data_IF_847615714318
#
_entry.id   IF_847615714318
#
_cell.length_a   1.000
_cell.length_b   1.000
_cell.length_c   1.000
_cell.angle_alpha   90.00
_cell.angle_beta   90.00
_cell.angle_gamma   90.00
#
_symmetry.space_group_name_H-M   'P 1'
#
loop_
_entity.id
_entity.type
_entity.pdbx_description
1 polymer ?
#
# COMPACT_ATOMS: atom_id res chain seq x y z
N UNK A 1 27.33 9.96 -4.34
CA UNK A 1 26.77 11.42 -4.83
C UNK A 1 26.56 11.44 -5.89
N UNK A 2 27.32 11.24 -7.27
CA UNK A 2 26.93 11.21 -8.68
C UNK A 2 25.90 10.12 -8.81
N UNK A 3 25.99 8.84 -7.76
CA UNK A 3 24.91 7.73 -8.36
C UNK A 3 23.14 8.05 -8.20
N UNK A 4 23.05 9.06 -6.88
CA UNK A 4 21.60 8.65 -6.60
C UNK A 4 20.70 10.34 -7.60
N UNK A 5 21.56 11.41 -7.38
CA UNK A 5 21.37 12.39 -8.96
C UNK A 5 21.08 11.82 -10.24
N UNK A 6 21.98 10.98 -10.74
CA UNK A 6 21.78 10.08 -12.19
C UNK A 6 20.66 9.40 -12.01
N UNK A 7 20.04 8.33 -10.99
CA UNK A 7 19.12 7.72 -10.67
C UNK A 7 17.79 8.79 -10.75
N UNK A 8 17.71 9.69 -9.78
CA UNK A 8 16.49 10.84 -9.88
C UNK A 8 16.28 10.92 -11.59
N UNK A 9 17.05 11.18 -11.99
CA UNK A 9 17.04 12.25 -13.28
C UNK A 9 16.69 10.80 -14.58
N UNK A 10 16.91 10.08 -14.62
CA UNK A 10 16.65 8.89 -15.12
C UNK A 10 15.14 8.51 -14.84
N UNK A 11 14.89 8.44 -14.01
CA UNK A 11 13.59 7.85 -13.25
C UNK A 11 12.18 9.39 -13.42
N UNK A 12 12.92 10.85 -13.61
CA UNK A 12 11.63 11.45 -13.51
C UNK A 12 11.70 11.74 -15.13
N UNK A 13 12.74 11.34 -15.49
CA UNK A 13 12.26 11.34 -17.38
C UNK A 13 11.54 10.12 -17.66
N UNK A 14 11.83 9.16 -17.16
CA UNK A 14 10.99 8.18 -17.78
C UNK A 14 9.63 8.13 -17.13
N UNK A 15 8.90 8.93 -16.05
CA UNK A 15 8.16 9.09 -15.69
C UNK A 15 7.42 10.38 -16.01
N UNK A 16 7.64 10.96 -17.38
CA UNK A 16 7.04 12.04 -17.99
C UNK A 16 6.28 11.55 -18.95
N UNK A 17 4.88 12.14 -18.89
CA UNK A 17 3.84 12.05 -19.45
C UNK A 17 3.91 13.01 -20.78
N UNK A 18 2.85 12.42 -22.09
CA UNK A 18 2.77 14.17 -23.08
C UNK A 18 1.96 14.76 -22.86
N UNK A 19 0.80 14.24 -21.57
CA UNK A 19 -0.66 15.45 -21.91
C UNK A 19 -0.21 16.19 -20.17
N UNK A 20 0.49 15.51 -18.80
CA UNK A 20 0.69 16.26 -17.95
C UNK A 20 2.25 16.26 -17.64
N UNK A 21 2.98 16.82 -17.01
CA UNK A 21 4.11 16.90 -16.16
C UNK A 21 4.67 15.51 -15.88
N UNK A 22 4.39 14.72 -15.30
CA UNK A 22 4.38 13.53 -14.94
C UNK A 22 3.56 12.53 -15.14
N UNK A 23 3.50 10.80 -15.55
CA UNK A 23 2.30 10.24 -15.13
C UNK A 23 2.02 9.75 -14.02
N UNK A 24 1.21 8.77 -13.20
CA UNK A 24 0.76 8.21 -12.03
C UNK A 24 1.90 7.27 -12.27
N UNK A 25 2.55 6.97 -11.24
CA UNK A 25 3.28 6.33 -10.15
C UNK A 25 2.44 4.90 -9.71
N UNK A 26 2.94 3.57 -10.48
CA UNK A 26 2.09 2.09 -10.21
C UNK A 26 2.80 1.36 -9.32
N UNK A 27 3.84 1.76 -8.51
CA UNK A 27 4.79 1.47 -7.72
C UNK A 27 3.94 0.74 -6.42
N UNK A 28 3.19 1.36 -6.03
CA UNK A 28 2.83 0.93 -4.88
C UNK A 28 1.39 0.25 -4.57
N UNK A 29 1.63 -1.18 -4.25
CA UNK A 29 0.50 -2.03 -4.08
C UNK A 29 -0.92 -1.66 -3.54
N UNK A 30 -0.81 -0.90 -2.79
CA UNK A 30 -2.19 -0.94 -1.92
C UNK A 30 -2.73 0.92 -2.69
N UNK A 31 -3.92 0.53 -2.66
CA UNK A 31 -4.83 1.25 -3.06
C UNK A 31 -5.20 2.40 -1.56
N UNK A 32 -5.01 3.75 -1.59
CA UNK A 32 -4.99 4.27 -0.27
C UNK A 32 -5.55 5.95 -0.58
N UNK A 33 -6.89 6.35 0.36
CA UNK A 33 -7.49 7.45 0.16
C UNK A 33 -6.38 9.06 0.51
N UNK A 34 -5.97 9.69 -0.73
CA UNK A 34 -5.02 10.49 -0.79
C UNK A 34 -3.75 10.16 -1.19
N UNK A 35 -3.82 8.98 -1.76
CA UNK A 35 -2.55 7.90 -2.17
C UNK A 35 -1.64 9.48 -3.25
N UNK A 36 -0.47 9.79 -3.12
CA UNK A 36 0.27 10.61 -3.82
C UNK A 36 0.94 10.30 -5.05
N UNK A 37 0.10 9.17 -5.89
CA UNK A 37 1.02 8.29 -7.05
C UNK A 37 1.08 9.34 -8.20
N UNK A 38 -0.09 10.04 -8.35
CA UNK A 38 0.19 11.54 -9.32
C UNK A 38 1.07 12.60 -9.37
N UNK A 39 1.68 13.08 -7.83
CA UNK A 39 2.72 13.57 -7.37
C UNK A 39 4.14 13.12 -6.99
N UNK A 40 4.40 11.79 -7.28
CA UNK A 40 5.36 11.02 -7.02
C UNK A 40 6.34 12.39 -7.67
N UNK A 41 6.27 12.35 -8.94
CA UNK A 41 7.47 12.84 -10.11
C UNK A 41 7.48 14.12 -9.48
N UNK A 42 6.03 15.06 -9.32
CA UNK A 42 6.36 16.45 -8.80
C UNK A 42 7.20 16.57 -7.48
N UNK A 43 6.97 15.98 -6.44
CA UNK A 43 7.71 15.69 -5.16
C UNK A 43 9.10 15.68 -5.38
N UNK A 44 9.76 14.33 -5.94
CA UNK A 44 10.85 14.00 -6.35
C UNK A 44 12.18 14.99 -7.03
N UNK A 45 11.49 15.44 -7.81
CA UNK A 45 12.47 17.28 -8.31
C UNK A 45 12.45 17.61 -7.34
N UNK A 46 11.75 17.93 -5.96
CA UNK A 46 12.44 18.82 -4.88
C UNK A 46 12.95 18.20 -3.87
N UNK A 47 13.76 16.77 -4.12
CA UNK A 47 14.38 15.85 -3.30
C UNK A 47 16.06 15.92 -3.34
N UNK A 48 16.62 16.29 -2.18
CA UNK A 48 17.81 16.84 -2.36
C UNK A 48 19.03 15.64 -2.83
N UNK A 49 19.62 16.16 -3.76
CA UNK A 49 20.91 15.27 -4.74
C UNK A 49 21.62 14.32 -3.35
N UNK A 50 21.98 14.51 -2.22
CA UNK A 50 22.70 14.29 -1.08
C UNK A 50 22.16 13.74 0.19
N UNK A 51 21.24 13.24 0.00
CA UNK A 51 20.10 12.31 0.90
C UNK A 51 20.64 10.92 0.93
N UNK A 52 21.12 10.52 1.98
CA UNK A 52 21.25 9.07 2.51
C UNK A 52 19.74 8.08 2.93
N UNK A 53 18.79 9.13 3.98
CA UNK A 53 17.74 8.34 4.66
C UNK A 53 16.63 9.84 4.42
N UNK A 54 15.32 9.00 4.33
CA UNK A 54 14.00 9.54 4.44
C UNK A 54 13.28 9.16 5.57
N UNK A 55 12.75 9.84 6.39
CA UNK A 55 11.47 9.91 7.24
C UNK A 55 10.36 10.32 6.91
N UNK A 56 9.49 9.28 6.91
CA UNK A 56 8.22 9.52 6.30
C UNK A 56 6.81 9.70 7.92
N UNK A 57 7.03 10.53 8.43
CA UNK A 57 5.86 10.28 9.81
C UNK A 57 4.64 10.23 9.32
N UNK A 58 4.11 10.38 7.85
CA UNK A 58 2.58 9.91 7.58
C UNK A 58 2.79 8.93 6.21
N UNK A 59 3.44 8.17 6.33
CA UNK A 59 3.21 6.75 5.52
C UNK A 59 2.25 6.87 4.69
N UNK A 60 0.95 6.41 5.17
CA UNK A 60 -0.23 5.80 4.09
C UNK A 60 -0.31 5.45 3.46
N UNK A 61 -0.77 4.90 2.04
CA UNK A 61 0.01 4.37 0.76
C UNK A 61 0.94 4.40 0.57
N UNK A 62 2.00 4.98 1.06
CA UNK A 62 3.55 4.51 0.72
C UNK A 62 4.29 5.07 -0.84
N UNK A 63 3.13 5.62 -1.55
CA UNK A 63 3.63 5.89 -3.09
C UNK A 63 5.02 6.49 -3.43
N UNK A 64 4.74 7.99 -2.77
CA UNK A 64 6.33 8.07 -2.78
C UNK A 64 7.30 7.62 -1.70
N UNK A 65 7.19 7.38 -1.18
CA UNK A 65 8.46 6.34 -0.09
C UNK A 65 9.01 4.98 -0.63
N UNK A 66 7.73 4.05 -1.54
CA UNK A 66 8.11 3.27 -2.26
C UNK A 66 8.94 3.60 -3.69
N UNK A 67 8.58 4.57 -4.59
CA UNK A 67 9.10 5.22 -5.46
C UNK A 67 11.02 5.47 -4.64
N UNK A 68 10.91 6.45 -3.53
CA UNK A 68 12.43 6.80 -3.73
C UNK A 68 13.03 5.55 -2.81
N UNK A 69 12.53 4.47 -2.15
CA UNK A 69 13.40 3.11 -1.67
C UNK A 69 13.57 2.45 -3.18
N UNK A 70 12.39 2.02 -4.05
CA UNK A 70 12.59 1.35 -5.18
C UNK A 70 13.02 1.83 -6.34
N UNK A 71 13.46 3.01 -6.81
CA UNK A 71 13.72 3.58 -7.94
C UNK A 71 15.14 4.35 -7.52
N UNK A 72 15.39 4.88 -6.37
CA UNK A 72 16.48 5.86 -6.15
C UNK A 72 17.11 5.30 -5.10
N UNK A 73 17.23 4.18 -4.37
CA UNK A 73 17.69 3.42 -3.25
C UNK A 73 18.07 3.59 -2.61
N UNK A 74 17.14 5.00 -1.83
CA UNK A 74 17.00 5.47 -0.90
C UNK A 74 16.54 4.80 0.48
N UNK A 75 17.52 4.69 1.45
CA UNK A 75 16.51 4.11 3.00
C UNK A 75 15.40 5.02 3.52
N UNK A 76 14.20 4.16 3.56
CA UNK A 76 13.38 4.83 4.17
C UNK A 76 12.57 4.38 5.24
N UNK A 77 12.33 5.27 6.56
CA UNK A 77 11.59 4.97 7.48
C UNK A 77 10.36 5.42 7.52
N UNK A 78 9.13 4.80 7.60
CA UNK A 78 8.06 5.06 7.68
C UNK A 78 7.25 4.95 8.92
N UNK A 79 6.32 5.83 9.27
CA UNK A 79 5.83 5.82 10.41
C UNK A 79 4.58 6.36 9.74
N UNK A 80 3.11 5.65 10.35
CA UNK A 80 2.05 5.52 10.33
C UNK A 80 1.28 5.42 12.22
N UNK A 81 -0.06 6.44 12.29
CA UNK A 81 -0.32 5.89 13.51
C UNK A 81 -1.33 4.56 13.33
N UNK A 82 -1.70 4.26 12.90
CA UNK A 82 -2.77 3.32 12.32
C UNK A 82 -2.33 1.52 12.26
N UNK A 83 -2.17 0.99 13.21
CA UNK A 83 -1.28 -0.13 13.38
C UNK A 83 -1.65 -1.15 12.74
N UNK A 84 -2.77 -1.28 12.26
CA UNK A 84 -2.96 -2.82 11.30
C UNK A 84 -2.63 -2.41 9.75
N UNK A 85 -2.33 -1.13 9.47
CA UNK A 85 -1.61 -0.23 8.25
C UNK A 85 -0.16 -0.74 8.45
N UNK A 86 0.33 -0.46 8.99
CA UNK A 86 1.81 -0.65 9.64
C UNK A 86 2.25 -1.80 9.39
N UNK A 87 1.19 -3.00 10.35
CA UNK A 87 1.70 -4.27 10.21
C UNK A 87 1.35 -4.68 9.08
N UNK A 88 0.76 -4.47 8.17
CA UNK A 88 0.36 -4.79 6.43
C UNK A 88 1.60 -4.38 5.83
N UNK A 89 2.46 -3.23 5.77
CA UNK A 89 3.76 -3.07 5.04
C UNK A 89 5.04 -3.69 5.99
N UNK A 90 4.88 -4.02 6.95
CA UNK A 90 6.40 -4.92 7.44
C UNK A 90 5.92 -6.08 6.52
N UNK A 91 4.67 -6.85 6.31
CA UNK A 91 4.59 -8.05 5.85
C UNK A 91 4.77 -7.83 4.64
N UNK A 92 4.02 -7.12 3.90
CA UNK A 92 4.52 -6.86 2.56
C UNK A 92 6.07 -6.63 2.18
N UNK A 93 6.42 -6.21 2.88
CA UNK A 93 8.15 -6.02 2.80
C UNK A 93 8.82 -6.98 3.16
N UNK A 94 8.42 -7.78 4.56
CA UNK A 94 9.44 -8.99 5.19
C UNK A 94 9.22 -9.94 4.04
N UNK A 95 7.50 -10.12 3.84
CA UNK A 95 6.44 -11.49 3.75
C UNK A 95 6.08 -11.71 2.39
N UNK A 96 6.26 -11.05 1.27
CA UNK A 96 5.59 -10.70 0.49
C UNK A 96 4.34 -11.71 -0.28
N UNK A 97 5.50 -13.26 -0.36
CA UNK A 97 4.73 -14.35 -1.28
C UNK A 97 4.07 -14.97 -0.38
N UNK A 98 4.38 -14.56 0.97
CA UNK A 98 3.78 -15.51 2.12
C UNK A 98 1.40 -14.52 2.12
N UNK A 99 1.79 -13.24 2.11
CA UNK A 99 1.01 -12.80 1.89
C UNK A 99 0.19 -12.49 0.57
N UNK A 100 0.67 -12.76 -0.63
CA UNK A 100 0.06 -13.12 -1.95
C UNK A 100 -0.68 -14.63 -1.89
N UNK A 101 -0.06 -15.56 -1.45
CA UNK A 101 -0.57 -16.57 -1.11
C UNK A 101 -1.52 -16.77 -0.65
N UNK A 102 -1.84 -16.05 0.65
CA UNK A 102 -2.87 -15.66 1.61
C UNK A 102 -4.26 -15.07 0.67
N UNK A 103 -3.90 -14.40 0.22
CA UNK A 103 -5.21 -13.39 -0.63
C UNK A 103 -5.48 -14.48 -1.92
N UNK A 104 -4.62 -14.85 -2.79
CA UNK A 104 -5.18 -16.25 -3.29
C UNK A 104 -5.76 -17.20 -3.39
N UNK A 105 -6.22 -17.55 -1.86
CA UNK A 105 -6.69 -18.40 -1.51
C UNK A 105 -8.53 -17.71 -0.76
N UNK A 106 -8.53 -16.10 -1.37
CA UNK A 106 -9.67 -15.91 -0.67
C UNK A 106 -10.32 -15.40 -1.85
N UNK A 107 -11.62 -15.92 -2.26
CA UNK A 107 -12.37 -15.61 -3.56
C UNK A 107 -12.96 -14.23 -3.20
N UNK A 108 -12.89 -13.20 -3.76
CA UNK A 108 -13.78 -11.89 -3.97
C UNK A 108 -15.27 -11.77 -3.65
N UNK A 109 -15.61 -12.69 -3.11
CA UNK A 109 -17.14 -12.49 -2.88
C UNK A 109 -17.71 -11.68 -1.65
N UNK A 110 -19.27 -11.12 -1.91
CA UNK A 110 -19.72 -10.37 -0.61
C UNK A 110 -19.58 -11.17 0.16
N UNK A 111 -19.82 -12.43 0.52
CA UNK A 111 -19.97 -13.49 1.38
C UNK A 111 -18.49 -12.92 2.61
N UNK A 112 -17.25 -13.74 1.48
CA UNK A 112 -16.01 -13.39 2.45
C UNK A 112 -15.54 -12.38 2.51
N UNK A 113 -15.99 -10.92 1.92
CA UNK A 113 -15.72 -9.66 2.19
C UNK A 113 -16.24 -9.46 3.73
N UNK A 114 -17.63 -9.40 4.11
CA UNK A 114 -18.30 -9.30 5.18
C UNK A 114 -17.91 -9.91 6.28
N UNK A 115 -17.98 -11.83 5.48
CA UNK A 115 -16.77 -12.34 6.91
C UNK A 115 -15.47 -11.29 7.53
N UNK A 116 -15.01 -11.02 6.39
CA UNK A 116 -13.67 -10.51 6.85
C UNK A 116 -13.19 -9.11 7.46
N UNK A 117 -14.45 -8.36 7.26
CA UNK A 117 -14.82 -7.12 7.49
C UNK A 117 -15.44 -7.00 9.15
N UNK A 118 -16.07 -8.10 9.10
CA UNK A 118 -16.40 -8.43 10.60
C UNK A 118 -14.93 -8.71 11.60
N UNK A 119 -14.49 -9.43 10.70
CA UNK A 119 -13.47 -10.14 11.74
C UNK A 119 -12.07 -9.30 11.92
N UNK A 120 -12.04 -8.37 11.06
CA UNK A 120 -11.75 -6.94 11.37
C UNK A 120 -11.84 -5.78 12.23
N UNK A 121 -13.11 -5.97 12.61
CA UNK A 121 -13.72 -4.96 13.03
C UNK A 121 -13.56 -5.57 14.55
N UNK A 122 -13.72 -6.44 15.66
CA UNK A 122 -14.06 -7.77 16.51
C UNK A 122 -12.23 -7.29 16.93
N UNK A 123 -11.20 -7.66 16.02
CA UNK A 123 -9.77 -7.29 16.19
C UNK A 123 -9.13 -5.97 16.33
N UNK A 124 -10.21 -5.03 15.58
CA UNK A 124 -9.41 -3.45 15.66
C UNK A 124 -10.47 -3.11 17.41
N UNK A 125 -11.97 -3.32 17.20
CA UNK A 125 -12.49 -2.68 18.39
C UNK A 125 -11.94 -3.29 19.92
N UNK A 126 -10.76 -4.24 20.22
CA UNK A 126 -10.59 -4.84 21.37
C UNK A 126 -11.39 -5.02 21.78
N UNK A 127 -13.08 -6.01 21.69
CA UNK A 127 -13.55 -6.34 22.77
C UNK A 127 -12.95 -7.01 23.96
N UNK A 128 -13.78 -7.22 24.85
CA UNK A 128 -13.55 -7.90 25.94
C UNK A 128 -14.18 -9.04 25.80
N UNK A 129 -12.95 -10.36 25.63
CA UNK A 129 -13.30 -11.41 25.39
C UNK A 129 -13.43 -12.26 23.94
N UNK A 130 -12.69 -10.98 23.03
CA UNK A 130 -11.96 -11.50 21.84
C UNK A 130 -10.36 -12.24 22.28
N UNK A 131 -10.47 -14.03 22.50
CA UNK A 131 -9.37 -14.77 22.68
C UNK A 131 -8.59 -14.40 21.08
N UNK A 132 -9.31 -14.33 19.85
CA UNK A 132 -8.15 -14.67 18.90
C UNK A 132 -7.26 -13.27 18.24
N UNK A 133 -6.30 -12.94 18.79
CA UNK A 133 -5.14 -11.98 18.30
C UNK A 133 -5.23 -12.68 16.79
N UNK A 134 -5.66 -11.97 15.59
CA UNK A 134 -5.09 -12.29 14.25
C UNK A 134 -3.63 -12.22 14.25
N UNK A 135 -3.03 -13.57 13.72
CA UNK A 135 -1.78 -13.54 13.31
C UNK A 135 -1.36 -12.03 12.54
N UNK A 136 -0.03 -11.58 12.82
CA UNK A 136 0.11 -10.91 12.11
C UNK A 136 -0.01 -10.84 9.79
N UNK A 137 0.32 -12.08 9.86
CA UNK A 137 0.20 -12.07 8.31
C UNK A 137 -1.62 -12.10 7.76
N UNK A 138 -1.98 -13.20 8.71
CA UNK A 138 -3.69 -13.16 8.55
C UNK A 138 -4.55 -11.50 8.71
N UNK A 139 -3.83 -10.90 9.58
CA UNK A 139 -4.21 -9.31 9.88
C UNK A 139 -3.92 -8.60 8.55
N UNK A 140 -2.59 -8.47 8.42
CA UNK A 140 -2.11 -8.14 6.64
C UNK A 140 -3.02 -8.14 5.68
N UNK A 141 -3.08 -9.85 5.68
CA UNK A 141 -3.71 -10.52 4.16
C UNK A 141 -5.55 -9.77 4.62
N UNK A 142 -6.36 -9.85 5.65
CA UNK A 142 -7.27 -9.51 5.25
C UNK A 142 -7.41 -7.92 5.65
N UNK A 143 -6.64 -7.11 5.79
CA UNK A 143 -6.67 -5.58 5.89
C UNK A 143 -6.26 -5.01 4.14
N UNK A 144 -5.49 -5.60 3.76
CA UNK A 144 -5.45 -5.46 2.37
C UNK A 144 -6.61 -5.91 1.60
N UNK A 145 -7.09 -7.31 1.73
CA UNK A 145 -8.43 -7.54 1.35
C UNK A 145 -9.58 -6.35 1.61
N UNK A 146 -10.01 -6.10 2.80
CA UNK A 146 -11.33 -5.56 2.93
C UNK A 146 -10.57 -3.88 2.47
N UNK A 147 -9.54 -3.56 2.88
CA UNK A 147 -8.98 -1.79 2.03
C UNK A 147 -9.02 -1.73 0.81
N UNK A 148 -8.74 -2.59 -0.19
CA UNK A 148 -8.72 -2.62 -1.37
C UNK A 148 -9.28 -3.08 -2.42
N UNK A 149 -10.26 -3.80 -1.92
CA UNK A 149 -11.73 -4.25 -2.03
C UNK A 149 -13.12 -3.04 -1.95
N UNK A 150 -12.49 -1.89 -1.13
CA UNK A 150 -13.65 -1.15 -1.10
C UNK A 150 -13.73 -0.03 -1.58
N UNK A 151 -14.92 0.44 -1.33
CA UNK A 151 -15.46 1.66 -2.54
C UNK A 151 -14.71 3.38 -1.71
N UNK A 152 -13.68 3.72 -2.36
CA UNK A 152 -12.93 4.95 -1.80
C UNK A 152 -12.24 4.41 -1.19
N UNK A 153 -11.06 3.58 -1.30
CA UNK A 153 -10.07 2.36 -0.11
C UNK A 153 -10.39 3.10 1.05
N UNK A 154 -11.22 2.50 1.77
CA UNK A 154 -11.47 3.16 3.25
C UNK A 154 -11.53 1.07 4.59
N UNK A 155 -10.60 1.79 5.68
CA UNK A 155 -10.79 0.25 6.50
C UNK A 155 -12.17 0.16 6.98
N UNK A 156 -13.02 -1.24 6.93
CA UNK A 156 -14.21 -1.78 7.36
C UNK A 156 -15.29 -0.93 6.31
N UNK A 157 -14.84 -0.28 5.42
CA UNK A 157 -15.76 0.32 4.15
C UNK A 157 -16.61 -1.03 3.27
N UNK A 158 -17.25 0.15 2.28
CA UNK A 158 -18.50 -1.24 1.61
C UNK A 158 -17.22 -1.93 0.34
N UNK A 159 -17.96 -3.09 0.03
CA UNK A 159 -17.16 -4.05 -0.66
C UNK A 159 -17.76 -3.19 -2.43
N UNK A 160 -16.74 -2.64 -2.87
CA UNK A 160 -16.89 -1.96 -4.27
C UNK A 160 -17.21 -3.65 -5.59
N UNK A 161 -18.06 -3.13 -6.09
CA UNK A 161 -19.03 -4.09 -7.15
C UNK A 161 -17.95 -3.86 -8.29
N UNK A 162 -16.66 -3.62 -8.52
CA UNK A 162 -16.03 -3.58 -9.52
C UNK A 162 -14.69 -5.16 -9.02
N UNK A 163 -14.57 -5.40 -7.96
CA UNK A 163 -13.72 -6.32 -7.60
C UNK A 163 -14.43 -7.95 -6.65
N UNK A 164 -15.66 -7.60 -7.26
CA UNK A 164 -16.31 -9.11 -7.03
C UNK A 164 -15.70 -9.73 -8.32
N UNK A 165 -15.40 -9.41 -9.66
CA UNK A 165 -14.62 -9.90 -10.70
C UNK A 165 -13.58 -10.51 -10.33
N UNK A 166 -13.25 -11.44 -10.34
CA UNK A 166 -12.10 -12.63 -9.87
C UNK A 166 -10.80 -11.89 -11.01
N UNK A 167 -10.93 -11.47 -12.14
CA UNK A 167 -10.25 -11.70 -12.73
C UNK A 167 -9.56 -10.23 -12.55
N UNK A 168 -9.91 -8.81 -12.23
CA UNK A 168 -9.99 -7.80 -11.72
C UNK A 168 -9.34 -7.79 -10.25
N UNK A 169 -8.98 -8.55 -9.25
CA UNK A 169 -8.93 -9.02 -8.10
C UNK A 169 -7.75 -9.81 -8.27
N UNK A 170 -7.53 -10.33 -9.06
CA UNK A 170 -5.99 -10.98 -9.34
C UNK A 170 -5.18 -10.35 -10.10
N UNK A 171 -5.79 -9.08 -10.88
CA UNK A 171 -4.79 -8.33 -11.66
C UNK A 171 -4.56 -7.52 -10.41
N UNK A 172 -4.79 -7.08 -9.22
CA UNK A 172 -4.27 -5.96 -8.11
C UNK A 172 -3.10 -6.64 -7.11
N UNK A 173 -3.58 -8.11 -7.14
CA UNK A 173 -2.52 -8.76 -5.73
C UNK A 173 -1.60 -9.77 -6.99
#
# INVERSE_FOLDING_TARGET
MKKIAKAKDFFLNKLKSPTKKYKRYLGSPLRYGGGKTLAVGHILEFLPPDIKKVVSPFFGGGSVEVAIAKELGIEVIGYDIFEMLVNYWQIQISQPEKLYKGLLKIKPTAKNYEKIKNTLRQHWNKFDGFDGKLKDLECATYYFFNHNLSYGPGFLGWMSSIYKDEKKYLSMI
#
